data_IF_937049329646
#
_entry.id   IF_937049329646
#
_cell.length_a   1.000
_cell.length_b   1.000
_cell.length_c   1.000
_cell.angle_alpha   90.00
_cell.angle_beta   90.00
_cell.angle_gamma   90.00
#
_symmetry.space_group_name_H-M   'P 1'
#
loop_
_entity.id
_entity.type
_entity.pdbx_description
1 polymer ?
#
# COMPACT_ATOMS: atom_id res chain seq x y z
N UNK A 1 40.90 -30.10 1.34
CA UNK A 1 39.93 -30.36 0.12
C UNK A 1 38.78 -29.88 0.89
N UNK A 2 37.96 -28.86 0.59
CA UNK A 2 36.33 -28.90 0.82
C UNK A 2 35.24 -29.79 -0.11
N UNK A 3 34.21 -30.18 0.41
CA UNK A 3 33.58 -31.02 -0.38
C UNK A 3 32.72 -29.81 -1.01
N UNK A 4 32.88 -29.80 -2.39
CA UNK A 4 31.67 -28.75 -2.73
C UNK A 4 30.22 -29.15 -2.80
N UNK A 5 29.89 -28.37 -1.95
CA UNK A 5 28.09 -28.85 -2.06
C UNK A 5 27.21 -28.79 -3.68
N UNK A 6 26.56 -29.57 -4.05
CA UNK A 6 25.97 -29.96 -5.34
C UNK A 6 24.59 -29.39 -4.81
N UNK A 7 23.54 -28.67 -6.32
CA UNK A 7 22.31 -28.66 -6.71
C UNK A 7 21.46 -29.81 -6.08
N UNK A 8 22.05 -30.99 -5.99
CA UNK A 8 21.31 -32.16 -5.49
C UNK A 8 21.57 -32.21 -4.44
N UNK A 9 22.52 -32.20 -4.00
CA UNK A 9 22.48 -31.91 -2.17
C UNK A 9 21.60 -30.41 -1.29
N UNK A 10 21.33 -29.77 -2.34
CA UNK A 10 20.59 -28.46 -1.51
C UNK A 10 18.75 -28.53 -1.87
N UNK A 11 18.83 -29.51 -3.13
CA UNK A 11 17.68 -30.32 -3.16
C UNK A 11 16.70 -30.63 -2.33
N UNK A 12 17.45 -32.22 -1.16
CA UNK A 12 16.95 -32.75 -0.36
C UNK A 12 17.27 -32.58 0.76
N UNK A 13 17.46 -31.11 1.17
CA UNK A 13 17.55 -30.22 2.56
C UNK A 13 15.71 -30.31 2.65
N UNK A 14 15.57 -30.74 4.17
CA UNK A 14 13.78 -30.46 4.58
C UNK A 14 13.59 -29.48 5.15
N UNK A 15 13.80 -28.62 4.13
CA UNK A 15 13.18 -26.91 4.60
C UNK A 15 11.90 -26.36 4.75
N UNK A 16 11.33 -27.34 5.15
CA UNK A 16 9.51 -27.44 5.35
C UNK A 16 9.66 -27.90 7.10
N UNK A 17 10.52 -28.80 6.93
CA UNK A 17 10.43 -29.50 8.95
C UNK A 17 10.95 -28.37 9.76
N UNK A 18 11.94 -27.57 8.94
CA UNK A 18 12.84 -26.31 9.92
C UNK A 18 12.47 -25.42 9.80
N UNK A 19 11.14 -25.07 9.24
CA UNK A 19 10.32 -23.93 9.34
C UNK A 19 9.15 -24.03 10.32
N UNK A 20 8.95 -25.03 11.12
CA UNK A 20 7.83 -25.00 11.77
C UNK A 20 8.81 -25.32 13.12
N UNK A 21 10.17 -25.41 13.74
CA UNK A 21 10.71 -25.35 14.72
C UNK A 21 11.77 -24.00 14.35
N UNK A 22 11.31 -23.51 14.10
CA UNK A 22 11.89 -22.25 13.77
C UNK A 22 11.04 -21.34 14.44
N UNK A 23 9.76 -20.91 14.36
CA UNK A 23 8.40 -20.42 14.60
C UNK A 23 8.39 -20.67 15.48
N UNK A 24 8.39 -22.22 16.33
CA UNK A 24 8.23 -22.33 18.05
C UNK A 24 9.13 -22.16 18.79
N UNK A 25 10.29 -21.58 18.04
CA UNK A 25 11.59 -21.33 18.97
C UNK A 25 11.71 -19.60 19.18
N UNK A 26 10.43 -18.50 17.95
CA UNK A 26 10.73 -17.91 17.94
C UNK A 26 8.96 -17.34 19.08
N UNK A 27 8.60 -18.33 19.28
CA UNK A 27 7.07 -18.10 19.77
C UNK A 27 7.11 -18.34 21.60
N UNK A 28 8.36 -19.48 21.54
CA UNK A 28 8.50 -19.30 22.80
C UNK A 28 9.55 -18.65 23.52
N UNK A 29 10.54 -17.88 22.94
CA UNK A 29 11.16 -16.78 23.40
C UNK A 29 9.88 -15.62 24.83
N UNK A 30 10.50 -16.25 26.02
CA UNK A 30 9.67 -15.70 26.75
C UNK A 30 9.83 -14.20 27.23
N UNK A 31 8.42 -13.59 27.67
CA UNK A 31 8.51 -12.33 27.25
C UNK A 31 9.46 -11.82 28.54
N UNK A 32 10.25 -10.59 28.21
CA UNK A 32 11.24 -10.00 29.31
C UNK A 32 10.66 -9.25 30.29
N UNK A 33 10.75 -10.22 31.50
CA UNK A 33 10.03 -9.47 33.00
C UNK A 33 10.18 -7.92 33.10
N UNK A 34 9.12 -7.33 32.89
CA UNK A 34 9.17 -5.80 33.23
C UNK A 34 9.57 -5.67 34.27
N UNK A 35 11.15 -5.47 34.89
CA UNK A 35 11.53 -4.72 35.58
C UNK A 35 10.91 -3.89 36.09
N UNK A 36 9.84 -3.76 37.43
CA UNK A 36 9.26 -2.65 37.95
C UNK A 36 10.77 -1.64 38.74
N UNK A 37 11.11 -1.21 38.01
CA UNK A 37 11.58 0.42 38.39
C UNK A 37 10.61 1.06 38.98
N UNK A 38 10.63 1.18 40.73
CA UNK A 38 10.11 2.19 41.47
C UNK A 38 11.18 3.01 42.24
N UNK A 39 11.71 4.19 41.41
CA UNK A 39 12.56 4.97 42.13
C UNK A 39 11.77 5.86 42.74
N UNK A 40 12.04 5.89 44.12
CA UNK A 40 11.45 7.16 44.65
C UNK A 40 12.91 8.74 44.58
N UNK A 41 12.20 9.86 44.12
CA UNK A 41 12.75 10.63 43.93
C UNK A 41 13.24 11.83 45.47
N UNK A 42 14.35 11.58 46.08
CA UNK A 42 14.84 12.85 47.12
C UNK A 42 15.12 14.07 46.16
N UNK A 43 15.08 15.51 46.70
CA UNK A 43 15.21 16.33 45.87
C UNK A 43 16.89 16.86 46.59
N UNK A 44 17.88 17.55 46.16
CA UNK A 44 18.75 18.55 45.94
C UNK A 44 19.82 19.29 45.36
N UNK A 45 19.21 20.39 45.04
CA UNK A 45 20.17 21.65 44.50
C UNK A 45 22.02 21.68 44.20
N UNK A 46 21.68 22.42 42.91
CA UNK A 46 22.81 23.42 42.66
C UNK A 46 24.35 22.91 42.66
N UNK A 47 25.26 22.80 41.48
CA UNK A 47 26.17 23.06 41.03
C UNK A 47 26.45 22.79 39.81
N UNK A 48 27.28 23.98 39.53
CA UNK A 48 28.35 24.62 38.21
C UNK A 48 29.55 22.98 38.14
N UNK A 49 29.79 22.61 36.72
CA UNK A 49 30.83 22.67 35.95
C UNK A 49 30.97 21.80 35.23
N UNK A 50 31.42 22.31 34.04
CA UNK A 50 31.97 21.56 32.68
C UNK A 50 32.80 20.72 32.60
N UNK A 51 33.18 19.88 31.95
CA UNK A 51 32.89 19.54 30.38
C UNK A 51 33.03 17.98 29.71
N UNK A 52 32.98 17.41 28.30
CA UNK A 52 33.35 16.50 27.85
C UNK A 52 32.90 15.36 28.01
N UNK A 53 32.60 14.55 27.00
CA UNK A 53 33.25 13.45 26.07
C UNK A 53 31.95 12.92 25.17
N UNK A 54 31.97 12.65 23.78
CA UNK A 54 31.08 12.32 22.77
C UNK A 54 30.48 10.94 22.98
N UNK A 55 29.89 10.75 22.57
CA UNK A 55 29.27 9.32 21.95
C UNK A 55 28.43 9.36 21.10
N UNK A 56 28.55 9.30 19.74
CA UNK A 56 27.96 8.81 18.53
C UNK A 56 27.03 7.85 18.43
N UNK A 57 26.06 7.30 19.59
CA UNK A 57 25.68 6.10 18.86
C UNK A 57 25.01 6.10 17.71
N UNK A 58 25.24 5.95 16.48
CA UNK A 58 24.69 5.05 15.20
C UNK A 58 23.77 3.96 15.61
N UNK A 59 22.20 4.27 16.08
CA UNK A 59 21.81 3.42 15.74
C UNK A 59 20.75 3.40 15.12
N UNK A 60 21.55 2.06 13.99
CA UNK A 60 21.08 1.46 12.78
C UNK A 60 19.80 0.56 13.10
N UNK A 61 18.94 1.08 13.21
CA UNK A 61 17.50 0.08 13.19
C UNK A 61 17.19 -0.15 12.11
N UNK A 62 16.71 -1.34 11.80
CA UNK A 62 15.70 -1.79 10.75
C UNK A 62 15.32 -1.54 9.53
N UNK A 63 15.87 -2.11 8.28
CA UNK A 63 14.85 -2.32 7.12
C UNK A 63 14.38 -3.79 7.04
N UNK A 64 13.31 -3.41 7.87
CA UNK A 64 12.25 -4.38 8.02
C UNK A 64 11.68 -3.74 6.09
N UNK A 65 11.24 -4.88 5.46
CA UNK A 65 10.75 -4.87 4.27
C UNK A 65 9.70 -4.38 4.38
N UNK A 66 9.28 -3.01 4.25
CA UNK A 66 7.76 -2.84 4.49
C UNK A 66 6.72 -3.29 3.89
N UNK A 67 6.25 -4.71 3.82
CA UNK A 67 5.15 -5.25 3.51
C UNK A 67 3.87 -3.86 4.20
N UNK A 68 3.41 -3.16 2.89
CA UNK A 68 2.31 -2.77 3.41
C UNK A 68 0.91 -3.38 3.59
N UNK A 69 0.88 -3.53 4.91
CA UNK A 69 -0.10 -3.37 5.42
C UNK A 69 -0.33 -1.92 6.73
N UNK A 70 -1.09 -0.99 5.76
CA UNK A 70 -1.77 0.02 6.56
C UNK A 70 -2.73 -0.20 7.67
N UNK A 71 -2.26 -0.10 8.81
CA UNK A 71 -3.38 0.33 9.47
C UNK A 71 -3.53 1.80 9.35
N UNK A 72 -5.19 2.44 9.32
CA UNK A 72 -5.37 3.03 9.44
C UNK A 72 -5.50 3.53 10.39
N UNK A 73 -4.74 5.10 10.57
CA UNK A 73 -5.28 6.08 11.42
C UNK A 73 -6.63 6.48 11.10
N UNK A 74 -7.80 6.93 12.33
CA UNK A 74 -9.17 7.90 11.83
C UNK A 74 -8.88 8.97 11.18
N UNK A 75 -8.12 9.30 9.63
CA UNK A 75 -8.17 10.81 8.98
C UNK A 75 -10.12 10.73 9.29
N UNK A 76 -10.18 11.94 9.39
CA UNK A 76 -11.90 12.37 9.43
C UNK A 76 -12.40 12.77 7.86
N UNK A 77 -12.43 12.41 6.74
CA UNK A 77 -12.57 12.37 5.30
C UNK A 77 -14.27 12.57 5.93
N UNK A 78 -14.91 13.66 5.31
CA UNK A 78 -16.18 13.86 5.02
C UNK A 78 -17.31 12.69 4.76
N UNK A 79 -17.52 12.16 5.08
CA UNK A 79 -18.50 10.89 4.35
C UNK A 79 -19.53 11.53 4.05
N UNK A 80 -19.65 11.16 2.23
CA UNK A 80 -20.80 11.77 1.36
C UNK A 80 -21.26 10.52 1.20
N UNK A 81 -22.65 11.03 0.98
CA UNK A 81 -23.79 9.62 0.51
C UNK A 81 -23.94 9.35 -1.09
N UNK A 82 -23.91 8.15 -1.14
CA UNK A 82 -23.58 7.58 -2.81
C UNK A 82 -24.99 8.08 -3.52
N UNK A 83 -24.73 8.46 -4.91
CA UNK A 83 -25.64 9.10 -5.40
C UNK A 83 -26.54 7.72 -6.24
N UNK A 84 -27.71 7.88 -6.23
CA UNK A 84 -29.05 7.06 -6.49
C UNK A 84 -29.06 6.77 -7.92
N UNK A 85 -28.84 6.29 -8.95
CA UNK A 85 -29.62 6.61 -10.33
C UNK A 85 -30.21 4.84 -10.84
N UNK A 86 -31.29 5.25 -12.11
CA UNK A 86 -31.92 4.21 -12.06
C UNK A 86 -31.58 3.66 -13.28
N UNK A 87 -32.31 2.15 -13.55
CA UNK A 87 -32.10 1.13 -14.39
C UNK A 87 -31.26 0.61 -15.19
N UNK A 88 -31.05 -0.75 -15.64
CA UNK A 88 -30.92 -1.74 -16.52
C UNK A 88 -30.43 -2.34 -17.42
N UNK A 89 -29.68 -3.11 -17.23
CA UNK A 89 -28.87 -4.31 -18.15
C UNK A 89 -27.53 -3.92 -18.80
N UNK A 90 -26.73 -4.33 -17.70
CA UNK A 90 -25.21 -4.93 -17.81
C UNK A 90 -25.18 -5.55 -19.46
N UNK A 91 -24.36 -4.75 -20.38
CA UNK A 91 -22.90 -5.75 -20.75
C UNK A 91 -21.99 -5.86 -19.31
N UNK A 92 -21.47 -6.93 -19.41
CA UNK A 92 -20.74 -7.53 -18.57
C UNK A 92 -19.74 -7.04 -17.61
N UNK A 93 -20.05 -6.37 -16.81
CA UNK A 93 -19.18 -5.49 -15.91
C UNK A 93 -17.80 -6.52 -15.35
N UNK A 94 -17.02 -5.94 -15.02
CA UNK A 94 -15.85 -7.11 -14.21
C UNK A 94 -15.73 -6.48 -13.12
N UNK A 95 -16.46 -5.34 -12.30
CA UNK A 95 -16.52 -4.55 -11.57
C UNK A 95 -17.76 -5.08 -10.49
N UNK A 96 -17.78 -4.42 -9.19
CA UNK A 96 -19.31 -4.39 -9.26
C UNK A 96 -19.50 -3.30 -7.94
N UNK A 97 -20.44 -2.90 -7.68
CA UNK A 97 -21.28 -1.51 -6.49
C UNK A 97 -21.95 -2.24 -5.94
N UNK A 98 -21.89 -1.32 -4.65
CA UNK A 98 -22.86 -1.68 -3.45
C UNK A 98 -23.99 -0.66 -3.69
N UNK A 99 -25.89 -1.01 -3.79
CA UNK A 99 -26.51 0.14 -3.99
C UNK A 99 -27.40 0.33 -3.00
N UNK A 100 -26.86 -0.38 -1.41
CA UNK A 100 -27.70 -0.21 -0.10
C UNK A 100 -27.44 1.09 0.22
N UNK A 101 -28.37 1.56 1.49
CA UNK A 101 -28.80 2.81 1.52
C UNK A 101 -27.78 2.89 3.27
N UNK A 102 -26.90 3.99 3.05
CA UNK A 102 -26.33 4.22 4.36
C UNK A 102 -24.85 3.53 4.74
N UNK A 103 -24.53 3.31 3.24
CA UNK A 103 -23.42 3.11 2.48
C UNK A 103 -22.27 4.56 2.19
N UNK A 104 -21.08 4.53 2.48
CA UNK A 104 -20.15 5.24 1.59
C UNK A 104 -19.27 4.98 1.50
N UNK A 105 -19.00 4.99 0.46
CA UNK A 105 -17.57 4.48 -0.16
C UNK A 105 -16.24 5.34 0.15
N UNK A 106 -15.29 4.46 1.36
CA UNK A 106 -14.14 4.89 1.85
C UNK A 106 -12.95 5.00 1.25
N UNK A 107 -12.72 4.24 0.50
CA UNK A 107 -11.78 4.01 -0.59
C UNK A 107 -11.61 3.36 -2.06
N UNK A 108 -11.26 4.10 -2.86
CA UNK A 108 -11.14 2.62 -4.62
C UNK A 108 -9.85 2.66 -4.83
N UNK A 109 -9.67 1.95 -5.44
CA UNK A 109 -7.95 1.49 -5.72
C UNK A 109 -8.27 0.75 -7.49
N UNK A 110 -6.99 1.22 -8.34
CA UNK A 110 -7.53 0.81 -9.70
C UNK A 110 -6.53 0.28 -9.84
N UNK A 111 -5.69 -1.07 -10.42
CA UNK A 111 -4.74 -0.84 -11.02
C UNK A 111 -4.99 -2.37 -12.41
N UNK A 112 -3.65 -2.66 -13.17
CA UNK A 112 -2.85 -3.63 -13.76
C UNK A 112 -3.72 -5.14 -13.21
N UNK A 113 -3.40 -5.03 -11.93
CA UNK A 113 -3.55 -6.36 -11.18
C UNK A 113 -4.69 -6.42 -10.23
N UNK A 114 -5.83 -5.61 -10.99
CA UNK A 114 -7.50 -5.59 -10.36
C UNK A 114 -7.55 -4.22 -9.93
N UNK A 115 -8.50 -4.66 -8.71
CA UNK A 115 -8.77 -3.12 -8.07
C UNK A 115 -9.67 -4.06 -6.89
N UNK A 116 -9.78 -2.84 -5.63
CA UNK A 116 -10.83 -2.71 -4.54
C UNK A 116 -11.71 -1.29 -4.15
N UNK A 117 -13.09 -1.67 -3.85
CA UNK A 117 -13.64 -0.83 -3.88
C UNK A 117 -14.18 -0.82 -2.28
N UNK A 118 -13.78 -0.18 -1.18
CA UNK A 118 -14.31 -0.13 0.70
C UNK A 118 -15.12 0.75 0.58
N UNK A 119 -16.54 0.29 1.26
CA UNK A 119 -17.27 0.82 1.81
C UNK A 119 -18.11 0.49 3.51
N UNK A 120 -18.20 1.61 4.30
CA UNK A 120 -18.27 1.92 5.32
C UNK A 120 -19.65 2.37 6.12
N UNK A 121 -20.68 1.35 6.90
CA UNK A 121 -21.63 1.95 7.62
C UNK A 121 -21.68 1.93 9.01
N UNK A 122 -21.26 2.72 9.55
CA UNK A 122 -20.85 2.93 11.03
C UNK A 122 -19.81 1.83 11.29
N UNK A 123 -19.85 0.79 12.23
CA UNK A 123 -18.70 0.04 12.49
C UNK A 123 -18.41 -1.38 11.36
N UNK A 124 -19.91 -1.33 10.58
CA UNK A 124 -19.82 -2.15 9.71
C UNK A 124 -18.63 -1.72 8.03
N UNK A 125 -18.10 -2.53 7.51
CA UNK A 125 -17.52 -2.32 6.63
C UNK A 125 -17.62 -3.55 5.23
N UNK A 126 -17.63 -3.03 4.16
CA UNK A 126 -17.52 -4.28 2.76
C UNK A 126 -16.54 -3.73 1.55
N UNK A 127 -15.57 -4.48 1.76
CA UNK A 127 -14.73 -4.69 0.59
C UNK A 127 -15.28 -5.25 -0.64
N UNK A 128 -14.57 -4.92 -1.84
CA UNK A 128 -15.20 -5.64 -3.13
C UNK A 128 -13.92 -5.81 -4.13
N UNK A 129 -13.24 -6.74 -3.96
CA UNK A 129 -12.19 -6.86 -4.69
C UNK A 129 -11.96 -7.36 -6.52
N UNK A 130 -11.74 -7.06 -7.50
CA UNK A 130 -11.87 -7.36 -8.52
C UNK A 130 -10.70 -8.06 -8.93
N UNK A 131 -10.14 -9.26 -9.25
CA UNK A 131 -8.65 -9.68 -9.20
C UNK A 131 -8.85 -10.82 -10.91
N UNK A 132 -7.89 -10.55 -11.42
CA UNK A 132 -7.47 -11.25 -12.25
C UNK A 132 -8.01 -12.74 -12.07
N UNK A 133 -8.62 -13.49 -13.60
CA UNK A 133 -8.97 -14.71 -13.17
C UNK A 133 -8.15 -16.05 -12.87
N UNK A 134 -6.78 -15.45 -13.48
CA UNK A 134 -5.56 -16.68 -13.11
C UNK A 134 -5.75 -16.35 -11.51
N UNK A 135 -5.97 -15.25 -10.57
CA UNK A 135 -5.15 -15.55 -9.12
C UNK A 135 -6.47 -16.59 -8.32
N UNK A 136 -7.91 -16.69 -9.07
CA UNK A 136 -8.88 -17.61 -8.69
C UNK A 136 -8.25 -18.61 -7.82
N UNK A 137 -8.23 -19.93 -8.15
CA UNK A 137 -7.70 -21.18 -7.72
C UNK A 137 -7.27 -20.75 -6.37
N UNK A 138 -6.09 -19.80 -5.75
CA UNK A 138 -4.85 -19.62 -5.33
C UNK A 138 -5.58 -19.20 -4.20
N UNK A 139 -6.88 -18.16 -4.69
CA UNK A 139 -7.57 -17.44 -3.12
C UNK A 139 -8.45 -18.54 -3.06
N UNK A 140 -8.90 -18.97 -3.64
CA UNK A 140 -9.96 -20.15 -3.26
C UNK A 140 -9.50 -21.67 -2.27
N UNK A 141 -8.24 -21.53 -2.48
CA UNK A 141 -7.20 -22.58 -2.25
C UNK A 141 -7.12 -21.94 -0.78
N UNK A 142 -6.06 -20.63 -0.47
CA UNK A 142 -5.92 -19.82 0.56
C UNK A 142 -7.09 -20.03 1.53
N UNK A 143 -8.21 -19.51 1.19
CA UNK A 143 -9.60 -19.53 2.15
C UNK A 143 -10.02 -20.72 2.64
N UNK A 144 -9.81 -21.72 1.67
CA UNK A 144 -10.00 -23.35 2.21
C UNK A 144 -8.98 -23.67 3.29
N UNK A 145 -7.84 -23.17 3.32
CA UNK A 145 -6.76 -23.81 4.61
C UNK A 145 -6.92 -23.11 5.74
N UNK A 146 -7.43 -21.86 5.83
CA UNK A 146 -7.51 -21.49 7.06
C UNK A 146 -9.02 -21.49 7.58
N UNK A 147 -10.03 -21.95 7.17
CA UNK A 147 -11.35 -21.78 7.61
C UNK A 147 -11.90 -23.12 7.51
N UNK A 148 -13.45 -22.56 8.33
CA UNK A 148 -14.12 -23.60 8.04
C UNK A 148 -14.86 -24.26 6.17
N UNK A 149 -15.34 -25.34 6.19
CA UNK A 149 -15.68 -25.45 4.87
C UNK A 149 -16.53 -24.70 4.30
N UNK A 150 -16.33 -24.12 2.92
CA UNK A 150 -17.05 -23.44 2.33
C UNK A 150 -18.94 -23.68 1.87
N UNK A 151 -19.45 -22.49 2.39
CA UNK A 151 -20.75 -22.52 1.50
C UNK A 151 -21.18 -22.70 0.60
N UNK A 152 -22.26 -23.21 -0.14
CA UNK A 152 -22.33 -22.07 -1.50
C UNK A 152 -23.20 -21.12 -1.34
N UNK A 153 -23.33 -20.10 -1.97
CA UNK A 153 -24.14 -18.85 -1.72
C UNK A 153 -24.55 -18.54 -3.26
N UNK A 154 -25.22 -17.95 -3.79
CA UNK A 154 -25.56 -17.21 -4.97
C UNK A 154 -25.17 -15.40 -4.79
N UNK A 155 -24.29 -14.69 -5.74
CA UNK A 155 -23.66 -13.67 -5.73
C UNK A 155 -23.81 -13.64 -7.62
N UNK A 156 -24.50 -12.50 -7.65
CA UNK A 156 -24.60 -11.92 -8.89
C UNK A 156 -24.84 -12.83 -10.04
N UNK A 157 -25.84 -13.49 -9.90
CA UNK A 157 -26.12 -14.98 -10.84
C UNK A 157 -25.52 -15.87 -10.56
N UNK A 158 -24.36 -16.74 -9.76
CA UNK A 158 -23.34 -17.61 -10.14
C UNK A 158 -23.30 -18.10 -8.77
N UNK A 159 -23.09 -19.15 -8.42
CA UNK A 159 -23.12 -19.86 -7.30
C UNK A 159 -21.72 -19.89 -6.82
N UNK A 160 -21.15 -18.94 -5.72
CA UNK A 160 -19.98 -18.50 -5.47
C UNK A 160 -19.70 -19.34 -3.80
N UNK A 161 -18.66 -19.41 -3.44
CA UNK A 161 -18.32 -19.95 -2.06
C UNK A 161 -17.95 -19.20 -1.30
N UNK A 162 -18.29 -19.22 -0.06
CA UNK A 162 -18.51 -18.04 1.12
C UNK A 162 -17.67 -19.52 2.79
N UNK A 163 -17.11 -18.37 2.86
CA UNK A 163 -16.39 -18.60 4.34
C UNK A 163 -16.44 -17.55 5.09
N UNK A 164 -16.91 -18.65 6.70
CA UNK A 164 -16.76 -17.14 7.66
C UNK A 164 -15.44 -17.06 8.85
N UNK A 165 -14.92 -16.06 8.49
CA UNK A 165 -13.45 -16.39 9.42
C UNK A 165 -14.29 -15.95 11.26
N UNK A 166 -15.31 -15.28 11.41
CA UNK A 166 -15.59 -15.17 12.57
C UNK A 166 -17.25 -14.98 12.79
N UNK A 167 -18.07 -14.96 13.58
CA UNK A 167 -19.43 -15.02 13.57
C UNK A 167 -19.76 -13.31 13.07
N UNK A 168 -19.10 -12.61 12.53
CA UNK A 168 -19.16 -11.30 12.03
C UNK A 168 -18.21 -10.58 11.39
N UNK A 169 -17.50 -11.93 10.51
CA UNK A 169 -16.65 -11.57 9.48
C UNK A 169 -16.53 -12.97 8.67
N UNK A 170 -17.01 -12.75 7.09
CA UNK A 170 -17.58 -13.14 6.00
C UNK A 170 -16.75 -12.98 4.51
N UNK A 171 -16.61 -13.83 4.07
CA UNK A 171 -16.20 -13.64 2.77
C UNK A 171 -16.52 -14.14 2.00
N UNK A 172 -16.98 -14.00 0.07
CA UNK A 172 -17.30 -15.19 -0.50
C UNK A 172 -16.41 -14.94 -1.87
N UNK A 173 -16.31 -15.55 -2.77
CA UNK A 173 -15.37 -15.79 -4.16
C UNK A 173 -16.60 -16.27 -4.84
N UNK A 174 -16.98 -15.15 -5.53
CA UNK A 174 -18.01 -15.15 -7.20
C UNK A 174 -16.55 -16.41 -8.01
N UNK A 175 -17.28 -17.62 -8.99
CA UNK A 175 -16.11 -17.81 -9.70
C UNK A 175 -15.90 -16.79 -10.89
N UNK A 176 -14.62 -17.15 -11.33
CA UNK A 176 -14.26 -16.78 -12.60
C UNK A 176 -15.57 -16.17 -13.50
N UNK A 177 -15.12 -14.92 -14.23
CA UNK A 177 -16.21 -14.88 -15.26
C UNK A 177 -15.54 -13.45 -16.39
N UNK A 178 -15.42 -14.17 -17.87
CA UNK A 178 -14.25 -13.33 -18.03
C UNK A 178 -13.01 -13.12 -18.04
N UNK A 179 -12.38 -11.98 -17.58
CA UNK A 179 -10.97 -12.14 -17.28
C UNK A 179 -10.80 -11.74 -16.01
N UNK A 180 -11.35 -11.76 -14.86
CA UNK A 180 -11.50 -11.20 -13.49
C UNK A 180 -12.42 -12.51 -12.60
N UNK A 181 -11.98 -12.18 -11.55
CA UNK A 181 -13.10 -13.06 -10.27
C UNK A 181 -13.74 -11.68 -9.40
N UNK A 182 -14.38 -12.14 -8.86
CA UNK A 182 -14.98 -11.55 -7.27
C UNK A 182 -14.32 -11.85 -6.02
N UNK A 183 -14.37 -10.66 -5.16
CA UNK A 183 -14.61 -11.51 -3.82
C UNK A 183 -14.93 -9.88 -2.79
N UNK A 184 -15.85 -10.29 -2.12
CA UNK A 184 -16.54 -9.89 -1.55
C UNK A 184 -16.40 -10.22 0.03
N UNK A 185 -15.74 -8.92 0.75
CA UNK A 185 -15.68 -9.34 2.44
C UNK A 185 -16.96 -8.47 3.24
N UNK A 186 -17.10 -9.06 4.21
CA UNK A 186 -17.72 -7.94 5.43
C UNK A 186 -17.60 -8.56 6.60
N UNK A 187 -17.17 -7.36 7.39
CA UNK A 187 -17.01 -7.40 8.75
C UNK A 187 -18.13 -6.03 9.30
N UNK A 188 -17.72 -7.08 11.13
CA UNK A 188 -18.63 -5.91 12.05
C UNK A 188 -20.16 -6.21 11.42
N UNK A 189 -20.82 -7.29 11.17
CA UNK A 189 -22.39 -7.54 10.59
C UNK A 189 -22.44 -9.09 10.89
N UNK A 190 -23.51 -10.01 11.07
CA UNK A 190 -23.50 -11.31 11.14
C UNK A 190 -23.74 -11.84 9.67
N UNK A 191 -23.99 -13.32 9.02
CA UNK A 191 -23.95 -13.73 8.16
C UNK A 191 -25.19 -13.29 7.44
N UNK A 192 -26.07 -13.32 7.65
CA UNK A 192 -27.79 -12.97 7.14
C UNK A 192 -27.80 -11.71 7.10
N UNK A 193 -27.53 -10.46 7.35
CA UNK A 193 -26.76 -9.23 7.07
C UNK A 193 -25.89 -9.40 5.67
N UNK A 194 -24.55 -9.69 6.02
CA UNK A 194 -23.51 -9.99 5.32
C UNK A 194 -24.73 -10.33 3.95
N UNK A 195 -25.11 -11.50 3.86
CA UNK A 195 -25.65 -12.02 2.63
C UNK A 195 -26.95 -11.26 2.00
N UNK A 196 -27.46 -10.56 3.07
CA UNK A 196 -28.22 -9.31 2.51
C UNK A 196 -27.55 -8.24 1.88
N UNK A 197 -26.65 -8.06 2.04
CA UNK A 197 -25.77 -7.10 1.14
C UNK A 197 -25.18 -7.63 -0.06
N UNK A 198 -24.96 -8.86 -0.27
CA UNK A 198 -24.58 -9.62 -1.31
C UNK A 198 -25.76 -9.33 -2.69
N UNK A 199 -27.01 -9.54 -1.64
CA UNK A 199 -28.34 -9.93 -2.85
C UNK A 199 -28.40 -8.04 -3.50
N UNK A 200 -27.68 -6.59 -3.06
CA UNK A 200 -27.45 -5.39 -3.13
C UNK A 200 -26.56 -4.77 -4.09
N UNK A 201 -25.46 -5.86 -4.49
CA UNK A 201 -24.51 -5.70 -5.26
C UNK A 201 -25.00 -5.88 -6.48
N UNK A 202 -24.60 -4.64 -7.99
CA UNK A 202 -24.39 -4.93 -9.15
C UNK A 202 -23.56 -4.54 -9.81
N UNK A 203 -22.73 -5.47 -10.92
CA UNK A 203 -21.89 -5.34 -11.90
C UNK A 203 -21.95 -4.25 -13.03
N UNK A 204 -20.89 -3.49 -12.66
CA UNK A 204 -20.93 -2.07 -13.30
C UNK A 204 -19.70 -2.26 -14.34
N UNK A 205 -19.65 -1.76 -15.76
CA UNK A 205 -18.38 -1.05 -16.14
C UNK A 205 -17.29 -0.05 -15.50
N UNK A 206 -16.27 0.13 -16.06
CA UNK A 206 -15.47 1.01 -15.41
C UNK A 206 -16.50 2.65 -15.39
N UNK A 207 -16.86 3.21 -16.31
CA UNK A 207 -17.78 4.20 -16.52
C UNK A 207 -18.99 4.61 -15.34
N UNK A 208 -19.29 3.56 -15.15
CA UNK A 208 -19.95 3.46 -13.80
C UNK A 208 -19.91 3.27 -12.48
N UNK A 209 -18.64 2.66 -12.49
CA UNK A 209 -17.65 2.61 -11.30
C UNK A 209 -18.06 4.10 -11.19
N UNK A 210 -17.38 4.77 -11.85
CA UNK A 210 -16.75 5.99 -11.99
C UNK A 210 -17.97 7.04 -11.66
N UNK A 211 -18.79 6.69 -11.99
CA UNK A 211 -19.86 7.65 -11.43
C UNK A 211 -20.45 7.19 -10.78
N UNK A 212 -20.23 6.09 -9.45
CA UNK A 212 -21.05 5.85 -8.66
C UNK A 212 -19.94 6.04 -7.05
N UNK A 213 -18.85 6.84 -7.52
CA UNK A 213 -17.38 7.43 -6.65
C UNK A 213 -17.90 8.61 -6.25
N UNK A 214 -17.66 9.34 -5.10
CA UNK A 214 -17.81 10.19 -4.27
C UNK A 214 -17.34 11.28 -5.45
N UNK A 215 -17.39 12.34 -5.67
CA UNK A 215 -17.01 13.51 -6.20
C UNK A 215 -15.48 14.43 -5.45
N UNK A 216 -14.75 13.51 -4.70
CA UNK A 216 -13.15 13.91 -4.55
C UNK A 216 -12.25 13.02 -5.29
N UNK A 217 -13.31 11.85 -5.42
CA UNK A 217 -12.39 10.66 -6.55
C UNK A 217 -11.58 11.05 -7.84
N UNK A 218 -10.79 10.82 -8.19
CA UNK A 218 -10.58 11.26 -9.81
C UNK A 218 -10.59 10.70 -10.51
N UNK A 219 -11.56 11.11 -11.08
CA UNK A 219 -12.32 10.31 -12.44
C UNK A 219 -11.35 10.04 -13.83
N UNK A 220 -11.52 9.26 -14.67
CA UNK A 220 -10.05 9.09 -15.82
C UNK A 220 -9.88 10.11 -16.51
N UNK A 221 -11.33 10.80 -16.67
CA UNK A 221 -11.75 12.11 -17.82
C UNK A 221 -10.67 13.07 -16.62
N UNK A 222 -10.69 13.42 -15.90
CA UNK A 222 -10.03 14.43 -14.91
C UNK A 222 -8.80 14.45 -15.02
N UNK A 223 -8.41 13.43 -14.78
CA UNK A 223 -6.85 12.61 -14.31
C UNK A 223 -6.02 13.84 -15.57
N UNK A 224 -5.76 13.60 -16.28
CA UNK A 224 -4.69 14.29 -16.98
C UNK A 224 -4.66 15.76 -16.32
N UNK A 225 -5.61 16.18 -15.98
CA UNK A 225 -5.52 17.57 -15.76
C UNK A 225 -5.23 17.89 -13.90
N UNK A 226 -5.45 16.36 -13.72
CA UNK A 226 -4.74 16.82 -11.56
C UNK A 226 -3.66 16.34 -12.09
N UNK A 227 -3.07 15.90 -12.89
CA UNK A 227 -1.37 14.70 -13.00
C UNK A 227 -0.78 16.35 -13.50
N UNK A 228 -1.64 17.47 -14.20
CA UNK A 228 -0.45 18.37 -15.02
C UNK A 228 -0.98 19.36 -13.87
N UNK A 229 -1.47 19.61 -12.67
CA UNK A 229 -1.61 20.33 -11.64
C UNK A 229 -1.14 19.81 -10.78
N UNK A 230 -0.52 18.51 -10.44
CA UNK A 230 0.22 18.22 -9.50
C UNK A 230 1.73 18.00 -9.76
N UNK A 231 2.14 18.25 -11.11
CA UNK A 231 3.60 18.34 -11.76
C UNK A 231 3.94 19.84 -11.69
N UNK A 232 2.99 21.04 -12.40
CA UNK A 232 3.28 22.10 -12.22
C UNK A 232 4.26 22.87 -11.31
N UNK A 233 4.14 22.57 -10.16
CA UNK A 233 5.25 23.22 -9.30
C UNK A 233 6.58 22.70 -8.94
N UNK A 234 6.29 21.27 -8.88
CA UNK A 234 7.69 20.12 -9.39
C UNK A 234 9.03 20.64 -9.98
N UNK A 235 9.98 20.85 -9.04
CA UNK A 235 11.42 20.70 -9.92
C UNK A 235 11.53 19.50 -10.94
N UNK A 236 11.61 19.93 -12.47
CA UNK A 236 11.25 18.67 -13.04
C UNK A 236 13.03 18.62 -13.93
N UNK A 237 13.70 17.24 -13.58
CA UNK A 237 14.86 17.09 -14.78
C UNK A 237 14.60 17.79 -16.30
N UNK A 238 15.69 18.42 -16.63
CA UNK A 238 15.81 18.47 -17.82
C UNK A 238 15.41 17.62 -19.16
N UNK A 239 13.97 17.25 -19.70
CA UNK A 239 13.70 16.37 -20.71
C UNK A 239 13.13 15.54 -20.01
N UNK A 240 12.19 15.66 -18.91
CA UNK A 240 11.52 14.63 -18.34
C UNK A 240 10.02 14.91 -18.91
N UNK A 241 9.54 13.52 -19.09
CA UNK A 241 8.67 12.95 -20.06
C UNK A 241 7.66 12.96 -18.98
N UNK A 242 7.06 13.97 -19.31
CA UNK A 242 5.20 14.01 -18.67
C UNK A 242 3.99 13.41 -18.97
N UNK A 243 4.01 12.90 -19.98
CA UNK A 243 3.25 11.40 -20.85
C UNK A 243 3.91 10.57 -20.15
N UNK A 244 4.84 10.10 -19.91
CA UNK A 244 5.30 8.59 -19.46
C UNK A 244 4.83 8.57 -18.35
N UNK A 245 4.28 9.54 -17.30
CA UNK A 245 3.33 9.25 -16.01
C UNK A 245 2.22 8.38 -16.46
N UNK A 246 1.66 7.16 -16.26
CA UNK A 246 0.79 6.86 -16.33
C UNK A 246 0.24 6.27 -15.27
N UNK A 247 -1.69 6.42 -14.82
CA UNK A 247 -2.01 6.30 -13.84
C UNK A 247 -3.59 5.48 -13.77
N UNK A 248 -3.80 4.71 -13.20
CA UNK A 248 -5.72 4.43 -13.22
C UNK A 248 -6.30 4.88 -11.87
N UNK A 249 -4.79 5.62 -10.89
CA UNK A 249 -5.79 5.70 -9.36
C UNK A 249 -6.38 6.95 -9.76
N UNK A 250 -7.55 6.28 -8.24
CA UNK A 250 -8.51 7.27 -8.43
C UNK A 250 -8.99 8.30 -7.43
N UNK A 251 -7.63 8.38 -6.08
CA UNK A 251 -7.88 9.38 -5.55
C UNK A 251 -6.49 10.17 -5.63
N UNK A 252 -6.53 11.23 -4.87
CA UNK A 252 -5.49 12.42 -4.94
C UNK A 252 -4.37 11.75 -4.64
N UNK A 253 -4.73 10.93 -3.10
CA UNK A 253 -3.17 10.91 -2.38
C UNK A 253 -2.48 9.93 -3.57
N UNK A 254 -3.27 8.36 -4.22
CA UNK A 254 -2.27 7.76 -4.93
C UNK A 254 -1.74 8.24 -6.10
N UNK A 255 -2.59 9.24 -6.89
CA UNK A 255 -1.89 9.97 -8.13
C UNK A 255 -0.82 10.73 -7.55
N UNK A 256 -0.75 11.51 -6.48
CA UNK A 256 0.13 11.69 -6.11
C UNK A 256 1.38 11.41 -5.56
N UNK A 257 1.47 10.27 -5.26
CA UNK A 257 2.66 8.99 -5.26
C UNK A 257 2.81 8.67 -6.36
N UNK A 258 1.94 8.47 -7.52
CA UNK A 258 2.94 8.27 -8.90
C UNK A 258 3.12 9.46 -9.42
N UNK A 259 3.02 10.51 -8.65
CA UNK A 259 4.01 11.92 -9.75
C UNK A 259 4.70 11.76 -9.02
N UNK A 260 4.91 11.97 -7.48
CA UNK A 260 6.06 12.85 -6.82
C UNK A 260 7.23 11.26 -6.75
N UNK A 261 6.55 10.24 -7.08
CA UNK A 261 7.78 8.83 -7.01
C UNK A 261 8.12 9.29 -8.32
N UNK A 262 7.60 9.44 -9.69
CA UNK A 262 8.06 9.63 -10.86
C UNK A 262 9.51 10.63 -11.29
N UNK A 263 9.17 11.77 -10.73
CA UNK A 263 9.91 13.06 -10.55
C UNK A 263 11.14 12.85 -9.07
N UNK A 264 11.00 11.99 -8.26
CA UNK A 264 11.92 11.75 -7.56
C UNK A 264 13.13 10.74 -8.27
N UNK A 265 12.28 9.75 -8.46
CA UNK A 265 13.17 8.53 -9.41
C UNK A 265 13.71 8.96 -10.68
N UNK A 266 13.46 10.03 -11.61
CA UNK A 266 14.20 10.97 -12.36
C UNK A 266 15.48 11.49 -11.86
N UNK A 267 15.61 12.61 -10.66
CA UNK A 267 16.39 13.13 -9.87
C UNK A 267 17.06 12.02 -9.14
N UNK A 268 17.06 11.27 -9.16
CA UNK A 268 17.77 9.95 -8.12
C UNK A 268 18.61 9.07 -9.18
N UNK A 269 17.80 9.13 -10.08
CA UNK A 269 18.49 8.26 -11.72
C UNK A 269 20.01 9.14 -12.20
N UNK A 270 19.45 10.70 -12.27
CA UNK A 270 20.60 11.80 -13.02
C UNK A 270 21.42 11.53 -11.99
N UNK A 271 21.06 12.23 -10.58
CA UNK A 271 22.17 12.13 -9.59
C UNK A 271 23.32 10.26 -9.47
N UNK A 272 22.46 9.49 -9.64
CA UNK A 272 23.55 8.85 -9.88
C UNK A 272 23.99 7.72 -11.29
N UNK A 273 23.68 8.59 -12.33
CA UNK A 273 24.25 8.84 -13.39
C UNK A 273 25.45 9.67 -13.46
N UNK A 274 25.54 10.91 -13.04
CA UNK A 274 26.15 12.03 -12.43
C UNK A 274 27.63 12.11 -12.38
N UNK A 275 27.41 10.89 -10.77
CA UNK A 275 28.03 10.22 -10.01
C UNK A 275 29.05 9.69 -10.73
N UNK A 276 28.84 8.41 -11.51
CA UNK A 276 29.12 7.46 -12.19
C UNK A 276 29.91 8.40 -13.51
N UNK A 277 29.73 8.98 -13.94
CA UNK A 277 30.48 9.64 -15.23
C UNK A 277 31.67 11.30 -14.51
N UNK A 278 31.11 11.30 -13.25
CA UNK A 278 32.03 12.34 -12.34
C UNK A 278 31.40 14.08 -12.73
N UNK A 279 30.28 14.37 -13.40
CA UNK A 279 30.02 15.20 -13.32
C UNK A 279 29.40 15.50 -12.00
N UNK A 280 29.83 17.06 -11.42
CA UNK A 280 30.05 17.47 -10.48
C UNK A 280 28.61 18.39 -10.42
N UNK A 281 28.34 19.18 -11.26
CA UNK A 281 27.25 19.85 -11.72
C UNK A 281 25.67 19.16 -11.71
N UNK A 282 25.84 18.26 -12.58
CA UNK A 282 24.37 17.02 -12.95
C UNK A 282 24.14 16.79 -11.98
N UNK A 283 24.98 16.37 -10.63
CA UNK A 283 24.59 15.60 -9.17
C UNK A 283 24.32 16.96 -8.16
N UNK A 284 24.95 18.15 -8.12
CA UNK A 284 24.61 19.39 -7.59
C UNK A 284 22.89 19.53 -7.97
N UNK A 285 22.60 19.69 -9.08
CA UNK A 285 21.26 19.92 -9.63
C UNK A 285 20.30 19.16 -8.93
N UNK A 286 20.47 17.38 -9.01
CA UNK A 286 19.51 16.99 -8.50
C UNK A 286 19.75 16.48 -7.09
N UNK A 287 20.64 17.44 -6.19
CA UNK A 287 20.48 17.32 -5.16
C UNK A 287 19.73 18.84 -4.63
N UNK A 288 20.02 19.48 -5.19
CA UNK A 288 19.25 21.02 -4.79
C UNK A 288 17.73 20.69 -5.29
N UNK A 289 17.51 20.13 -6.10
CA UNK A 289 15.76 19.51 -6.36
C UNK A 289 14.91 19.01 -5.48
N UNK A 290 15.79 17.25 -5.05
CA UNK A 290 15.40 17.20 -4.17
C UNK A 290 15.55 17.35 -2.86
N UNK A 291 16.34 18.32 -2.43
CA UNK A 291 16.80 18.86 -1.36
C UNK A 291 15.17 19.82 -0.92
N UNK A 292 14.25 20.42 -1.66
CA UNK A 292 13.22 20.89 -1.58
C UNK A 292 12.31 20.14 -1.49
N UNK A 293 11.89 18.60 -2.14
CA UNK A 293 10.79 17.58 -1.40
C UNK A 293 10.13 17.99 -0.03
N UNK A 294 10.54 18.50 0.72
CA UNK A 294 9.67 19.01 1.63
C UNK A 294 8.40 19.80 1.44
N UNK A 295 8.75 20.94 0.53
CA UNK A 295 8.41 22.15 0.02
C UNK A 295 7.38 22.11 -0.92
N UNK A 296 6.74 20.57 -1.72
CA UNK A 296 6.35 20.21 -2.64
C UNK A 296 4.87 19.82 -2.14
N UNK A 297 4.52 20.77 -3.13
CA UNK A 297 2.50 20.75 -2.50
C UNK A 297 2.27 19.66 -2.54
N UNK A 298 2.11 18.53 -3.49
CA UNK A 298 1.89 17.05 -3.04
C UNK A 298 2.17 16.01 -2.12
N UNK A 299 3.75 16.70 -1.52
CA UNK A 299 3.56 15.42 -0.84
C UNK A 299 2.98 16.15 0.50
N UNK A 300 3.04 17.40 0.88
CA UNK A 300 2.40 18.03 1.89
C UNK A 300 1.16 18.21 2.26
N UNK A 301 0.57 18.11 1.28
CA UNK A 301 -1.10 17.25 0.68
C UNK A 301 -1.44 15.94 1.34
N UNK A 302 -0.40 14.89 1.24
CA UNK A 302 -0.34 13.43 2.01
C UNK A 302 0.01 13.29 3.05
N UNK A 303 0.78 14.44 3.59
CA UNK A 303 1.11 14.63 4.99
C UNK A 303 0.32 13.78 6.07
N UNK A 304 -0.69 13.86 5.79
CA UNK A 304 -1.22 13.68 6.91
C UNK A 304 -2.46 12.22 6.31
N UNK A 305 -2.26 11.71 5.54
CA UNK A 305 -3.72 10.59 4.71
C UNK A 305 -2.40 9.32 4.74
N UNK A 306 -0.83 9.56 5.30
CA UNK A 306 -0.04 8.02 5.21
C UNK A 306 1.08 8.72 4.79
N UNK A 307 2.23 7.52 4.68
CA UNK A 307 3.57 7.61 5.07
C UNK A 307 4.31 7.80 3.88
N UNK A 308 3.91 7.64 2.74
CA UNK A 308 4.59 7.89 1.28
C UNK A 308 5.31 9.40 1.17
N UNK A 309 5.43 10.42 1.45
CA UNK A 309 5.84 11.66 1.80
C UNK A 309 6.69 11.47 2.64
N UNK A 310 6.98 10.54 3.79
CA UNK A 310 7.95 10.75 4.53
C UNK A 310 9.03 9.17 3.79
N UNK A 311 8.53 8.21 3.27
CA UNK A 311 9.29 7.21 2.14
C UNK A 311 10.15 7.81 1.30
N UNK A 312 9.45 9.43 0.44
CA UNK A 312 10.33 10.25 -0.34
C UNK A 312 11.50 10.91 0.17
N UNK A 313 11.08 11.42 1.40
CA UNK A 313 11.88 12.53 1.97
C UNK A 313 13.38 11.32 2.59
N UNK A 314 12.97 10.07 2.93
CA UNK A 314 14.08 9.34 3.49
C UNK A 314 15.18 9.22 2.03
N UNK A 315 14.59 9.13 0.99
CA UNK A 315 15.65 9.11 -0.54
C UNK A 315 16.17 10.22 -0.70
N UNK A 316 15.04 11.11 -0.62
CA UNK A 316 15.84 12.41 -0.71
C UNK A 316 16.87 12.82 -0.10
N UNK A 317 16.73 12.86 0.98
CA UNK A 317 17.91 13.11 2.72
C UNK A 317 19.08 12.43 2.38
N UNK A 318 19.06 11.11 1.68
CA UNK A 318 20.30 10.49 1.37
C UNK A 318 20.82 10.63 -0.15
N UNK A 319 20.45 11.04 -1.10
CA UNK A 319 20.80 12.27 -1.71
C UNK A 319 21.54 13.29 -1.81
N UNK A 320 20.88 14.04 -1.11
CA UNK A 320 20.84 15.28 -0.15
C UNK A 320 22.01 15.62 0.39
N UNK A 321 22.50 14.03 1.21
CA UNK A 321 23.73 14.26 2.06
C UNK A 321 24.73 13.42 1.32
N UNK A 322 24.66 12.99 -0.15
CA UNK A 322 25.30 12.65 -0.82
C UNK A 322 25.82 10.81 -0.62
N UNK A 323 25.95 10.00 -1.88
CA UNK A 323 26.03 9.20 -1.41
C UNK A 323 28.21 8.60 -1.72
N UNK A 324 28.31 8.39 -0.78
CA UNK A 324 29.84 7.75 -0.65
C UNK A 324 30.03 6.13 -0.48
N UNK A 325 31.14 5.49 -0.21
CA UNK A 325 31.54 4.76 -0.38
C UNK A 325 31.03 3.84 0.93
N UNK A 326 30.91 4.62 2.12
CA UNK A 326 30.44 4.17 2.89
C UNK A 326 28.60 3.72 3.15
N UNK A 327 27.71 4.61 2.49
CA UNK A 327 26.44 4.35 2.12
C UNK A 327 26.43 2.76 1.27
N UNK A 328 25.06 2.38 2.43
CA UNK A 328 24.69 0.83 1.92
C UNK A 328 24.31 0.89 0.62
N UNK A 329 24.83 0.23 -0.21
CA UNK A 329 24.35 0.37 -1.46
C UNK A 329 23.23 -0.42 -1.53
N UNK A 330 22.82 -1.31 -0.79
CA UNK A 330 21.08 -1.52 -0.75
C UNK A 330 20.00 -0.03 -0.23
N UNK A 331 20.50 0.09 0.30
CA UNK A 331 19.69 1.85 0.94
C UNK A 331 19.12 2.68 0.17
N UNK A 332 20.13 3.19 -1.03
CA UNK A 332 19.67 4.07 -2.55
C UNK A 332 19.30 2.88 -3.10
N UNK A 333 19.92 1.43 -4.05
CA UNK A 333 19.68 0.52 -4.20
C UNK A 333 18.33 0.04 -4.75
N UNK A 334 17.39 0.59 -3.37
CA UNK A 334 16.23 0.24 -2.94
C UNK A 334 15.35 1.15 -3.85
N UNK A 335 16.04 1.90 -4.17
CA UNK A 335 14.63 3.27 -4.30
C UNK A 335 13.51 2.79 -5.44
N UNK A 336 13.91 2.07 -6.30
CA UNK A 336 13.30 1.53 -7.67
C UNK A 336 11.98 0.76 -7.15
N UNK A 337 12.22 0.25 -6.00
CA UNK A 337 11.15 -0.40 -5.53
C UNK A 337 10.31 0.34 -4.49
N UNK A 338 10.73 1.04 -3.48
CA UNK A 338 10.21 1.78 -2.57
C UNK A 338 9.33 3.07 -3.48
N UNK A 339 9.88 3.68 -4.16
CA UNK A 339 9.06 4.74 -5.13
C UNK A 339 8.44 4.20 -5.97
N UNK A 340 8.27 3.19 -6.65
CA UNK A 340 7.30 2.42 -7.75
C UNK A 340 7.93 2.78 -8.89
N UNK A 341 9.17 3.07 -9.48
CA UNK A 341 10.13 3.60 -10.68
C UNK A 341 9.39 2.59 -11.80
N UNK A 342 10.08 3.02 -12.59
CA UNK A 342 9.56 2.29 -13.92
C UNK A 342 10.89 2.12 -14.56
N UNK A 343 10.93 0.06 -14.36
CA UNK A 343 12.12 -0.35 -14.44
C UNK A 343 12.37 -0.46 -16.08
#
# INVERSE_FOLDING_TARGET
MNPRITDEAVRLLPVQEGRAELLEEIMATTPLESLDQTDDVPPSRRGRWLPVIGAAAAVAALVGGVMWLGDQADSSTENLPVATSPGAAIDGGDRAVLLADGWVVRHAIEGLHGGELGYVNGSRELDIHWRPAATYDRYVNDRAADNAPAEEVDVLGKTALMWAYSANDHTVIRPVEGQFTLEVRGMGMDEKAFRALLGQLRLVGESELEAHLPAHFVTGAERPTVLAEMLEPLPLPDGFDRTGIKSEEYTRYHLGARVSGAVACAWIEQYLEARKAGDAMRATEAQDALGTARDWPVLREMESEGDWSAVLWNYADIVVAGVDDQTPKDVIGSYRGGLGCDG
#
